data_IF_792647130984
#
_entry.id   IF_792647130984
#
_cell.length_a   1.000
_cell.length_b   1.000
_cell.length_c   1.000
_cell.angle_alpha   90.00
_cell.angle_beta   90.00
_cell.angle_gamma   90.00
#
_symmetry.space_group_name_H-M   'P 1'
#
loop_
_entity.id
_entity.type
_entity.pdbx_description
1 polymer ?
#
# COMPACT_ATOMS: atom_id res chain seq x y z
N UNK A 1 -16.02 -6.55 -30.24
CA UNK A 1 -16.19 -5.60 -29.14
C UNK A 1 -15.11 -4.47 -29.87
N UNK A 2 -16.16 -2.98 -30.16
CA UNK A 2 -15.14 -2.32 -30.53
C UNK A 2 -13.94 -1.41 -29.50
N UNK A 3 -12.89 -1.23 -30.66
CA UNK A 3 -11.55 -0.35 -29.98
C UNK A 3 -11.88 0.43 -28.95
N UNK A 4 -13.11 1.64 -29.32
CA UNK A 4 -13.44 2.73 -28.47
C UNK A 4 -14.26 1.75 -27.43
N UNK A 5 -14.91 1.06 -27.55
CA UNK A 5 -15.63 0.08 -26.19
C UNK A 5 -14.61 -0.61 -25.26
N UNK A 6 -13.79 -0.95 -25.74
CA UNK A 6 -13.24 -1.50 -24.93
C UNK A 6 -11.91 -0.50 -24.12
N UNK A 7 -11.10 0.70 -24.59
CA UNK A 7 -10.73 1.67 -24.01
C UNK A 7 -11.91 1.97 -22.98
N UNK A 8 -13.10 2.34 -23.08
CA UNK A 8 -14.17 2.75 -22.63
C UNK A 8 -14.08 1.83 -21.05
N UNK A 9 -14.24 0.69 -21.22
CA UNK A 9 -14.60 -0.26 -20.47
C UNK A 9 -13.27 -0.74 -19.55
N UNK A 10 -12.02 -0.51 -20.00
CA UNK A 10 -10.78 -0.68 -19.34
C UNK A 10 -11.03 -0.39 -18.02
N UNK A 11 -11.11 1.03 -17.25
CA UNK A 11 -10.96 1.23 -16.52
C UNK A 11 -11.91 0.54 -15.56
N UNK A 12 -12.90 0.15 -15.97
CA UNK A 12 -13.95 -1.12 -14.95
C UNK A 12 -13.66 -2.45 -15.21
N UNK A 13 -13.17 -2.93 -16.41
CA UNK A 13 -12.15 -4.45 -16.09
C UNK A 13 -11.11 -4.51 -15.75
N UNK A 14 -10.33 -3.57 -15.29
CA UNK A 14 -8.94 -2.95 -14.42
C UNK A 14 -9.42 -2.81 -13.06
N UNK A 15 -10.56 -2.43 -13.00
CA UNK A 15 -11.17 -2.34 -11.58
C UNK A 15 -11.30 -3.64 -10.39
N UNK A 16 -11.93 -4.39 -11.76
CA UNK A 16 -12.38 -5.99 -10.74
C UNK A 16 -11.42 -6.86 -11.37
N UNK A 17 -10.52 -6.50 -12.08
CA UNK A 17 -9.50 -7.44 -12.27
C UNK A 17 -8.04 -7.40 -11.62
N UNK A 18 -8.06 -6.59 -11.16
CA UNK A 18 -6.78 -5.56 -10.26
C UNK A 18 -5.42 -5.68 -10.98
N UNK A 19 -4.37 -5.00 -10.77
CA UNK A 19 -3.43 -5.58 -10.87
C UNK A 19 -2.79 -5.75 -9.95
N UNK A 20 -3.00 -7.14 -10.40
CA UNK A 20 -1.95 -8.82 -10.19
C UNK A 20 -0.83 -8.72 -10.50
N UNK A 21 -0.27 -9.31 -9.64
CA UNK A 21 1.35 -9.69 -10.60
C UNK A 21 1.53 -10.26 -11.51
N UNK A 22 0.24 -10.76 -11.95
CA UNK A 22 0.45 -11.30 -13.56
C UNK A 22 -0.15 -10.32 -14.57
N UNK A 23 -0.83 -9.29 -14.46
CA UNK A 23 -1.25 -7.72 -15.26
C UNK A 23 0.19 -7.27 -15.47
N UNK A 24 0.80 -7.35 -14.39
CA UNK A 24 2.35 -6.14 -14.41
C UNK A 24 3.26 -6.90 -15.12
N UNK A 25 3.00 -8.70 -15.03
CA UNK A 25 4.38 -9.22 -15.79
C UNK A 25 3.79 -9.10 -17.51
N UNK A 26 2.25 -9.45 -17.63
CA UNK A 26 1.77 -9.18 -18.82
C UNK A 26 2.13 -7.71 -19.53
N UNK A 27 2.15 -6.79 -18.89
CA UNK A 27 2.43 -5.44 -19.02
C UNK A 27 3.94 -5.34 -19.69
N UNK A 28 4.55 -6.05 -18.49
CA UNK A 28 6.23 -5.94 -18.75
C UNK A 28 6.76 -6.93 -20.38
N UNK A 29 6.03 -7.77 -20.34
CA UNK A 29 6.06 -8.56 -21.40
C UNK A 29 5.39 -7.82 -23.01
N UNK A 30 4.29 -7.10 -23.09
CA UNK A 30 3.84 -6.27 -23.69
C UNK A 30 5.00 -5.09 -24.13
N UNK A 31 5.22 -4.40 -23.20
CA UNK A 31 6.25 -3.35 -23.44
C UNK A 31 8.12 -3.37 -24.07
N UNK A 32 8.34 -4.28 -23.77
CA UNK A 32 9.53 -5.64 -24.42
C UNK A 32 8.90 -5.48 -25.60
N UNK A 33 7.95 -6.72 -25.80
CA UNK A 33 7.53 -7.22 -27.60
C UNK A 33 7.26 -6.10 -28.41
N UNK A 34 6.29 -4.97 -27.65
CA UNK A 34 6.47 -3.53 -28.74
C UNK A 34 7.75 -2.90 -29.10
N UNK A 35 8.24 -2.34 -28.12
CA UNK A 35 9.72 -2.22 -28.33
C UNK A 35 10.49 -2.93 -29.31
N UNK A 36 10.23 -4.39 -29.38
CA UNK A 36 11.11 -5.17 -29.95
C UNK A 36 10.53 -5.21 -31.75
N UNK A 37 8.96 -5.41 -31.58
CA UNK A 37 8.43 -5.06 -32.61
C UNK A 37 8.54 -3.57 -33.29
N UNK A 38 8.83 -2.76 -32.92
CA UNK A 38 9.01 -1.32 -32.88
C UNK A 38 10.76 -1.26 -33.97
N UNK A 39 11.36 -1.60 -33.21
CA UNK A 39 12.93 -1.66 -33.66
C UNK A 39 13.19 -2.51 -34.82
N UNK A 40 12.64 -3.55 -34.60
CA UNK A 40 12.39 -4.62 -36.21
C UNK A 40 11.48 -4.29 -37.31
N UNK A 41 10.85 -3.17 -37.23
CA UNK A 41 9.82 -2.89 -38.46
C UNK A 41 8.11 -3.84 -38.07
N UNK A 42 8.28 -4.64 -37.44
CA UNK A 42 7.29 -5.24 -37.70
C UNK A 42 5.97 -4.70 -37.23
N UNK A 43 6.18 -3.63 -36.55
CA UNK A 43 4.96 -2.64 -35.98
C UNK A 43 5.12 -1.55 -36.63
N UNK A 44 4.04 -0.78 -37.62
CA UNK A 44 3.78 0.23 -37.87
C UNK A 44 4.03 1.21 -37.45
N UNK A 45 5.10 2.55 -37.34
CA UNK A 45 5.11 3.88 -36.83
C UNK A 45 3.89 4.48 -36.81
N UNK A 46 3.63 4.24 -35.46
CA UNK A 46 2.04 5.53 -35.25
C UNK A 46 2.43 6.79 -35.53
N UNK A 47 1.73 7.57 -36.04
CA UNK A 47 1.94 8.92 -35.66
C UNK A 47 1.00 9.33 -34.69
N UNK A 48 1.27 10.82 -34.05
CA UNK A 48 0.14 10.93 -33.10
C UNK A 48 -0.35 10.34 -31.96
N UNK A 49 0.23 9.09 -31.85
CA UNK A 49 -0.67 8.28 -30.81
C UNK A 49 -1.62 7.66 -30.98
N UNK A 50 -1.77 7.92 -32.89
CA UNK A 50 -3.44 7.12 -33.00
C UNK A 50 -2.28 5.40 -33.53
N UNK A 51 -2.83 5.21 -32.06
CA UNK A 51 -2.51 3.48 -32.32
C UNK A 51 -3.31 2.84 -32.75
N UNK A 52 -3.61 1.65 -33.27
CA UNK A 52 -4.43 0.92 -34.27
C UNK A 52 -4.57 -0.48 -33.42
N UNK A 53 -5.11 -0.41 -32.57
CA UNK A 53 -5.15 -1.70 -31.31
C UNK A 53 -5.78 -2.91 -31.77
N UNK A 54 -6.42 -2.84 -33.22
CA UNK A 54 -6.31 -4.30 -33.37
C UNK A 54 -5.60 -4.76 -34.60
N UNK A 55 -4.38 -4.04 -35.08
CA UNK A 55 -3.22 -4.27 -35.09
C UNK A 55 -2.03 -4.84 -34.32
N UNK A 56 -2.49 -3.73 -32.90
CA UNK A 56 -1.44 -4.27 -32.30
C UNK A 56 -2.05 -5.64 -31.14
N UNK A 57 -3.10 -6.23 -31.27
CA UNK A 57 -4.07 -7.35 -30.49
C UNK A 57 -3.71 -8.26 -31.27
N UNK A 58 -3.79 -8.31 -32.27
CA UNK A 58 -2.96 -9.42 -33.56
C UNK A 58 -1.72 -9.49 -33.75
N UNK A 59 -0.96 -8.66 -33.04
CA UNK A 59 0.51 -8.39 -33.22
C UNK A 59 1.13 -9.65 -31.92
N UNK A 60 0.00 -9.15 -30.94
CA UNK A 60 0.09 -9.87 -29.66
C UNK A 60 0.06 -11.38 -29.56
N UNK A 61 -1.11 -11.44 -30.37
CA UNK A 61 -1.64 -13.05 -30.75
C UNK A 61 -0.71 -13.82 -30.88
N UNK A 62 0.12 -13.19 -32.29
CA UNK A 62 0.89 -13.83 -32.75
C UNK A 62 2.24 -14.17 -32.26
N UNK A 63 2.17 -13.34 -31.46
CA UNK A 63 3.89 -13.94 -30.73
C UNK A 63 3.84 -13.73 -28.90
N UNK A 64 2.74 -14.28 -28.31
CA UNK A 64 2.44 -14.33 -27.13
C UNK A 64 1.23 -15.47 -27.25
N UNK A 65 1.27 -16.47 -27.58
CA UNK A 65 0.42 -17.35 -27.62
C UNK A 65 -0.04 -18.03 -26.23
N UNK A 66 1.05 -18.19 -25.58
CA UNK A 66 0.97 -18.79 -24.40
C UNK A 66 1.55 -17.94 -23.13
N UNK A 67 0.09 -16.72 -23.17
CA UNK A 67 0.42 -16.54 -21.57
C UNK A 67 -0.51 -17.74 -20.57
N UNK A 68 0.38 -18.35 -20.01
CA UNK A 68 0.67 -20.21 -20.10
C UNK A 68 -1.04 -20.29 -19.09
N UNK A 69 -1.57 -22.00 -19.77
CA UNK A 69 -2.64 -22.02 -18.98
C UNK A 69 -2.89 -22.00 -17.61
N UNK A 70 -3.90 -20.74 -17.15
CA UNK A 70 -3.60 -21.06 -15.42
C UNK A 70 -4.16 -22.11 -15.07
N UNK A 71 -3.27 -22.99 -14.40
CA UNK A 71 -3.35 -24.03 -13.71
C UNK A 71 -4.53 -23.29 -12.56
N UNK A 72 -5.22 -23.62 -12.21
CA UNK A 72 -6.08 -23.50 -11.06
C UNK A 72 -7.16 -22.20 -11.33
N UNK A 73 -7.40 -21.51 -12.00
CA UNK A 73 -8.44 -20.71 -12.94
C UNK A 73 -9.72 -21.23 -13.39
N UNK A 74 -10.71 -21.79 -13.27
CA UNK A 74 -11.67 -22.31 -13.71
C UNK A 74 -12.40 -21.60 -15.31
N UNK A 75 -12.55 -22.39 -16.19
CA UNK A 75 -12.67 -21.54 -17.69
C UNK A 75 -14.30 -21.31 -17.48
N UNK A 76 -14.26 -19.93 -17.02
CA UNK A 76 -15.24 -19.49 -18.07
C UNK A 76 -16.42 -19.97 -18.78
N UNK A 77 -17.38 -20.33 -18.81
CA UNK A 77 -18.49 -20.76 -20.22
C UNK A 77 -19.09 -19.44 -20.94
N UNK A 78 -18.74 -19.89 -22.16
CA UNK A 78 -19.71 -18.46 -22.94
C UNK A 78 -20.70 -17.74 -22.65
N UNK A 79 -21.54 -18.84 -21.80
CA UNK A 79 -22.83 -18.48 -21.34
C UNK A 79 -22.96 -17.91 -19.86
N UNK A 80 -23.31 -16.54 -19.97
CA UNK A 80 -22.94 -16.37 -18.12
C UNK A 80 -24.28 -16.81 -17.30
N UNK A 81 -25.28 -17.16 -17.68
CA UNK A 81 -26.26 -18.46 -17.13
C UNK A 81 -25.77 -19.62 -16.48
N UNK A 82 -25.02 -20.35 -17.22
CA UNK A 82 -24.06 -21.59 -17.11
C UNK A 82 -22.58 -21.07 -15.93
N UNK A 83 -22.75 -20.52 -16.50
CA UNK A 83 -21.57 -19.87 -15.04
C UNK A 83 -21.64 -19.62 -13.79
N UNK A 84 -23.17 -18.79 -13.74
CA UNK A 84 -24.46 -18.34 -12.57
C UNK A 84 -24.68 -19.97 -11.77
N UNK A 85 -24.85 -21.17 -12.56
CA UNK A 85 -25.04 -22.35 -12.08
C UNK A 85 -24.38 -23.21 -11.59
N UNK A 86 -22.88 -23.15 -12.09
CA UNK A 86 -21.68 -23.85 -11.71
C UNK A 86 -20.95 -23.10 -10.70
N UNK A 87 -21.05 -21.97 -10.80
CA UNK A 87 -20.01 -20.86 -9.55
C UNK A 87 -20.87 -20.35 -9.00
N UNK A 88 -20.28 -19.87 -7.48
CA UNK A 88 -20.99 -19.42 -6.68
C UNK A 88 -19.98 -17.83 -7.12
N UNK A 89 -20.59 -16.92 -7.34
CA UNK A 89 -20.20 -15.83 -7.72
C UNK A 89 -20.16 -14.97 -6.26
N UNK A 90 -19.53 -15.04 -5.57
CA UNK A 90 -19.70 -13.76 -4.06
C UNK A 90 -18.86 -12.70 -4.56
N UNK A 91 -19.78 -11.79 -4.32
CA UNK A 91 -19.11 -10.19 -4.51
C UNK A 91 -18.69 -10.36 -3.36
N UNK A 92 -17.10 -9.78 -3.37
CA UNK A 92 -16.78 -9.44 -1.53
C UNK A 92 -17.28 -8.16 -1.46
N UNK A 93 -17.23 -8.11 -0.18
CA UNK A 93 -17.30 -6.58 0.61
C UNK A 93 -16.52 -5.77 0.04
N UNK A 94 -17.27 -4.71 -0.45
CA UNK A 94 -16.41 -3.67 -1.32
C UNK A 94 -15.50 -2.95 -0.72
N UNK A 95 -14.07 -3.13 -0.80
CA UNK A 95 -13.00 -2.03 -0.34
C UNK A 95 -13.45 -1.31 -0.31
N UNK A 96 -13.17 -0.06 0.95
CA UNK A 96 -13.56 1.40 1.78
C UNK A 96 -13.59 1.71 0.24
N UNK A 97 -14.18 2.73 -0.40
CA UNK A 97 -13.92 3.50 -1.47
C UNK A 97 -12.94 4.71 -1.36
N UNK A 98 -12.28 4.64 -0.20
CA UNK A 98 -11.30 5.23 0.49
C UNK A 98 -9.18 4.58 -0.12
N UNK A 99 -9.85 3.24 -0.30
CA UNK A 99 -8.56 2.30 -0.45
C UNK A 99 -8.41 2.48 -2.24
N UNK A 100 -9.61 2.31 -2.57
CA UNK A 100 -9.30 2.91 -4.19
C UNK A 100 -9.16 4.29 -4.48
N UNK A 101 -9.63 5.27 -3.76
CA UNK A 101 -8.56 6.75 -3.91
C UNK A 101 -7.03 6.76 -3.87
N UNK A 102 -6.57 5.73 -2.88
CA UNK A 102 -5.24 5.48 -2.57
C UNK A 102 -4.89 4.31 -3.33
N UNK A 103 -5.40 3.40 -3.85
CA UNK A 103 -4.61 2.15 -4.35
C UNK A 103 -4.75 2.45 -6.11
N UNK A 104 -5.68 3.27 -6.80
CA UNK A 104 -6.14 2.99 -7.71
C UNK A 104 -4.95 4.12 -8.63
N UNK A 105 -4.17 3.71 -9.72
CA UNK A 105 -3.51 4.08 -10.44
C UNK A 105 -3.70 4.83 -11.09
N UNK A 106 -5.26 5.03 -11.43
CA UNK A 106 -5.84 5.85 -12.64
C UNK A 106 -6.56 6.96 -11.85
N UNK A 107 -6.17 7.98 -11.95
CA UNK A 107 -6.37 9.83 -11.95
C UNK A 107 -7.53 9.77 -12.48
N UNK A 108 -8.42 9.53 -13.36
CA UNK A 108 -9.80 10.25 -13.43
C UNK A 108 -10.64 9.33 -12.56
N UNK A 109 -10.43 7.75 -12.10
CA UNK A 109 -11.14 6.71 -10.66
C UNK A 109 -11.03 7.77 -9.53
N UNK A 110 -9.51 8.20 -9.32
CA UNK A 110 -9.45 9.11 -8.33
C UNK A 110 -10.05 10.29 -8.39
N UNK A 111 -9.98 10.93 -8.99
CA UNK A 111 -11.20 12.19 -9.13
C UNK A 111 -12.40 12.00 -9.20
N UNK A 112 -13.19 10.51 -9.87
CA UNK A 112 -14.02 10.47 -9.89
C UNK A 112 -14.88 9.94 -8.25
N UNK A 113 -13.77 9.54 -7.66
CA UNK A 113 -14.03 9.06 -6.02
C UNK A 113 -13.79 10.43 -5.59
N UNK A 114 -13.51 10.91 -5.17
CA UNK A 114 -12.93 12.75 -4.76
C UNK A 114 -14.03 13.04 -4.68
N UNK A 115 -14.99 13.46 -6.13
CA UNK A 115 -16.04 14.30 -5.98
C UNK A 115 -17.48 13.74 -5.50
N UNK A 116 -17.06 12.14 -5.59
CA UNK A 116 -18.87 11.50 -5.39
C UNK A 116 -18.67 10.78 -4.22
N UNK A 117 -17.41 10.62 -3.39
CA UNK A 117 -17.78 9.94 -1.93
C UNK A 117 -17.05 10.77 -0.71
N UNK A 118 -18.30 11.19 0.00
CA UNK A 118 -17.91 11.74 1.15
C UNK A 118 -16.70 11.31 2.15
N UNK A 119 -15.71 12.19 2.21
CA UNK A 119 -14.34 12.10 3.42
C UNK A 119 -15.05 11.67 4.78
N UNK A 120 -16.51 11.14 5.13
CA UNK A 120 -16.86 10.76 7.18
C UNK A 120 -16.17 9.55 6.94
N UNK A 121 -16.51 9.21 8.07
CA UNK A 121 -15.65 7.54 8.82
C UNK A 121 -17.23 7.57 9.23
N UNK A 122 -17.56 6.24 9.52
CA UNK A 122 -19.06 6.05 10.54
C UNK A 122 -18.43 6.27 11.95
N UNK A 123 -19.31 6.28 12.95
CA UNK A 123 -18.76 6.49 13.61
C UNK A 123 -18.97 5.35 14.49
N UNK A 124 -17.48 4.65 15.68
CA UNK A 124 -16.84 3.21 15.56
C UNK A 124 -17.95 2.35 15.89
N UNK A 125 -17.69 1.44 15.05
CA UNK A 125 -18.19 0.08 14.73
C UNK A 125 -18.05 -0.90 16.36
N UNK A 126 -18.91 -1.51 16.42
CA UNK A 126 -18.82 -2.52 17.63
C UNK A 126 -17.51 -3.28 17.04
N UNK A 127 -16.74 -3.04 18.42
CA UNK A 127 -15.54 -4.39 17.93
C UNK A 127 -15.93 -6.10 18.24
N UNK A 128 -15.36 -6.49 17.06
CA UNK A 128 -15.67 -7.65 17.21
C UNK A 128 -15.22 -8.76 18.06
N UNK A 129 -15.48 -9.49 18.78
CA UNK A 129 -15.65 -10.13 20.00
C UNK A 129 -14.11 -11.09 19.96
N UNK A 130 -12.98 -11.09 20.77
CA UNK A 130 -12.11 -11.23 20.84
C UNK A 130 -11.96 -12.81 21.50
N UNK A 131 -12.80 -13.49 20.96
CA UNK A 131 -12.91 -14.95 20.94
C UNK A 131 -11.72 -16.06 20.89
N UNK A 132 -11.73 -16.91 21.07
CA UNK A 132 -11.20 -18.15 20.69
C UNK A 132 -10.53 -18.66 19.76
N UNK A 133 -11.47 -18.20 18.69
CA UNK A 133 -11.23 -18.43 16.98
C UNK A 133 -10.48 -17.19 16.44
N UNK A 134 -10.96 -16.25 16.71
CA UNK A 134 -10.13 -14.73 16.44
C UNK A 134 -8.50 -15.04 17.03
N UNK A 135 -8.44 -15.85 18.26
CA UNK A 135 -7.05 -15.56 18.95
C UNK A 135 -6.43 -16.64 18.00
N UNK A 136 -6.76 -17.76 17.65
CA UNK A 136 -6.26 -18.80 16.65
C UNK A 136 -5.91 -18.12 15.37
N UNK A 137 -7.14 -17.73 14.99
CA UNK A 137 -6.44 -16.83 13.38
C UNK A 137 -5.17 -16.24 13.01
N UNK A 138 -5.23 -15.36 14.18
CA UNK A 138 -3.70 -14.33 14.46
C UNK A 138 -2.77 -15.20 14.49
N UNK A 139 -2.98 -16.69 15.46
CA UNK A 139 -2.12 -17.74 15.67
C UNK A 139 -1.49 -18.48 14.27
N UNK A 140 -2.68 -18.88 13.39
CA UNK A 140 -2.25 -19.85 12.06
C UNK A 140 -1.56 -18.70 11.28
N UNK A 141 -2.08 -17.16 11.53
CA UNK A 141 -1.37 -16.43 10.50
C UNK A 141 -0.01 -16.04 11.14
N UNK A 142 0.91 -16.12 12.48
CA UNK A 142 2.07 -15.69 12.78
C UNK A 142 2.39 -17.24 12.59
N UNK A 143 1.89 -18.15 12.64
CA UNK A 143 2.95 -19.51 12.24
C UNK A 143 3.28 -19.60 10.42
N UNK A 144 2.53 -18.94 9.76
CA UNK A 144 2.79 -19.07 8.22
C UNK A 144 3.37 -17.84 8.04
N UNK A 145 3.72 -16.41 8.84
CA UNK A 145 4.35 -15.60 8.64
C UNK A 145 6.08 -15.86 9.31
N UNK A 146 6.11 -16.59 10.17
CA UNK A 146 7.18 -17.35 10.82
C UNK A 146 8.12 -17.41 9.72
N UNK A 147 9.51 -17.22 9.50
CA UNK A 147 10.79 -17.48 8.91
C UNK A 147 11.51 -18.88 8.73
N UNK A 148 11.47 -19.60 7.55
CA UNK A 148 11.95 -20.95 7.92
C UNK A 148 12.45 -21.29 8.82
N UNK A 149 13.62 -20.23 8.70
CA UNK A 149 15.17 -20.46 9.38
C UNK A 149 14.67 -20.74 11.29
N UNK A 150 13.58 -20.34 11.47
CA UNK A 150 13.17 -20.10 12.91
C UNK A 150 11.49 -21.01 13.10
N UNK A 151 11.08 -21.93 12.36
CA UNK A 151 10.17 -22.17 12.56
C UNK A 151 10.55 -24.05 13.34
N UNK A 152 9.42 -24.24 13.97
CA UNK A 152 9.53 -25.56 14.75
C UNK A 152 7.99 -25.95 14.47
N UNK A 153 7.42 -27.12 13.92
CA UNK A 153 6.51 -27.61 13.97
C UNK A 153 6.17 -28.07 14.99
N UNK A 154 7.09 -28.46 16.18
CA UNK A 154 6.46 -28.89 17.80
C UNK A 154 5.72 -27.76 18.68
N UNK A 155 6.54 -26.17 18.37
CA UNK A 155 6.15 -25.28 18.93
C UNK A 155 4.92 -24.43 18.65
N UNK A 156 4.91 -24.85 17.19
CA UNK A 156 3.81 -24.83 16.19
C UNK A 156 2.41 -25.32 16.62
N UNK A 157 2.55 -26.48 16.95
CA UNK A 157 1.39 -27.32 17.54
C UNK A 157 1.10 -26.91 18.69
N UNK A 158 2.21 -27.26 19.93
CA UNK A 158 1.99 -26.32 21.37
C UNK A 158 1.19 -25.04 20.89
N UNK A 159 1.83 -24.38 20.44
CA UNK A 159 0.43 -22.92 19.99
C UNK A 159 -0.85 -22.84 19.74
N UNK A 160 -1.27 -23.60 19.05
CA UNK A 160 -2.31 -24.43 18.08
C UNK A 160 -2.95 -25.14 19.31
N UNK A 161 -2.57 -25.95 20.21
CA UNK A 161 -2.98 -26.75 20.80
C UNK A 161 -3.88 -26.12 22.20
N UNK A 162 -3.69 -25.27 22.46
CA UNK A 162 -4.08 -23.94 23.39
C UNK A 162 -5.52 -23.73 23.10
N UNK A 163 -6.22 -23.75 21.87
CA UNK A 163 -7.08 -23.20 21.05
C UNK A 163 -8.14 -24.23 20.71
N UNK A 164 -7.99 -26.05 20.70
CA UNK A 164 -8.18 -26.73 20.40
C UNK A 164 -8.67 -26.83 19.13
N UNK A 165 -9.47 -28.14 18.99
CA UNK A 165 -9.30 -28.00 17.15
C UNK A 165 -10.56 -27.85 16.43
N UNK A 166 -11.51 -27.62 17.22
CA UNK A 166 -12.69 -27.14 16.76
C UNK A 166 -12.11 -25.33 16.44
N UNK A 167 -11.38 -24.85 16.85
CA UNK A 167 -11.28 -23.26 16.94
C UNK A 167 -10.65 -22.94 16.27
N UNK A 168 -9.43 -24.06 15.97
CA UNK A 168 -8.43 -24.31 14.82
C UNK A 168 -9.41 -24.50 13.47
N UNK A 169 -10.15 -25.42 13.04
CA UNK A 169 -10.94 -25.92 12.12
C UNK A 169 -11.91 -24.46 11.50
N UNK A 170 -12.60 -24.38 12.45
CA UNK A 170 -13.54 -23.15 12.37
C UNK A 170 -12.47 -21.30 11.45
N UNK A 171 -11.05 -21.03 12.57
CA UNK A 171 -10.12 -20.05 12.18
C UNK A 171 -9.87 -20.48 10.40
N UNK A 172 -9.53 -21.97 10.60
CA UNK A 172 -8.70 -22.00 8.56
C UNK A 172 -9.96 -21.66 8.03
N UNK A 173 -10.96 -21.95 8.19
CA UNK A 173 -12.55 -22.12 7.55
C UNK A 173 -12.71 -21.16 6.79
N UNK A 174 -12.92 -19.71 8.14
CA UNK A 174 -12.80 -18.46 8.46
C UNK A 174 -11.65 -17.92 7.18
N UNK A 175 -10.35 -18.12 7.33
CA UNK A 175 -9.32 -17.73 6.97
C UNK A 175 -9.58 -17.55 5.12
N UNK A 176 -9.78 -19.10 5.34
CA UNK A 176 -10.15 -19.78 3.66
C UNK A 176 -10.95 -18.78 2.96
N UNK A 177 -12.33 -18.51 3.19
CA UNK A 177 -13.49 -17.60 2.81
C UNK A 177 -13.21 -16.44 2.72
N UNK A 178 -12.18 -15.82 3.70
CA UNK A 178 -11.94 -14.65 3.60
C UNK A 178 -9.92 -14.39 2.45
N UNK A 179 -10.26 -15.47 1.76
CA UNK A 179 -8.89 -15.66 1.07
C UNK A 179 -7.64 -14.97 1.43
N UNK A 180 -7.76 -15.26 2.63
CA UNK A 180 -6.03 -15.01 3.75
C UNK A 180 -4.88 -15.66 3.30
N UNK A 181 -5.01 -17.01 3.31
CA UNK A 181 -4.94 -18.45 3.05
C UNK A 181 -5.13 -19.22 2.35
N UNK A 182 -4.56 -20.12 1.62
CA UNK A 182 -4.47 -21.14 0.65
C UNK A 182 -4.00 -22.39 0.56
N UNK A 183 -4.74 -23.32 0.95
CA UNK A 183 -3.74 -24.68 1.04
C UNK A 183 -3.01 -24.98 0.36
N UNK A 184 -1.74 -25.97 0.53
CA UNK A 184 -0.70 -26.28 -0.49
C UNK A 184 -0.71 -27.39 -0.76
N UNK A 185 -1.36 -28.38 -1.70
CA UNK A 185 -1.37 -29.90 -1.71
C UNK A 185 0.19 -30.20 -1.75
N UNK A 186 -0.10 -31.88 -0.99
CA UNK A 186 1.25 -32.08 -0.77
C UNK A 186 1.78 -33.19 -1.67
N UNK A 187 2.67 -32.12 -2.49
CA UNK A 187 3.60 -32.96 -3.54
C UNK A 187 4.16 -33.83 -3.45
N UNK A 188 4.61 -35.34 -3.91
CA UNK A 188 5.67 -36.24 -3.67
C UNK A 188 7.27 -35.91 -3.56
N UNK A 189 6.98 -35.02 -3.90
CA UNK A 189 9.00 -33.72 -4.60
C UNK A 189 9.13 -32.47 -3.93
N UNK A 190 8.27 -32.19 -2.65
CA UNK A 190 8.34 -30.95 -2.21
C UNK A 190 8.78 -30.73 -0.85
N UNK A 191 10.35 -30.85 -0.46
CA UNK A 191 10.55 -30.98 0.53
C UNK A 191 10.27 -29.37 1.70
N UNK A 192 9.09 -29.38 2.17
CA UNK A 192 8.76 -28.51 3.20
C UNK A 192 7.72 -29.29 3.96
N UNK A 193 8.22 -30.37 4.78
CA UNK A 193 7.66 -30.57 5.65
C UNK A 193 7.01 -29.37 6.73
N UNK A 194 5.62 -30.05 6.79
CA UNK A 194 4.58 -28.82 8.14
C UNK A 194 3.77 -27.44 8.08
N UNK A 195 4.20 -26.83 7.15
CA UNK A 195 2.95 -25.79 6.74
C UNK A 195 2.40 -26.55 5.57
N UNK A 196 1.19 -26.03 5.70
CA UNK A 196 -0.01 -27.37 4.94
C UNK A 196 -0.60 -25.90 4.28
N UNK A 197 -0.22 -24.49 4.62
CA UNK A 197 -1.27 -23.22 3.92
C UNK A 197 0.08 -22.10 3.92
N UNK A 198 -0.27 -21.66 2.75
CA UNK A 198 0.53 -20.05 2.60
C UNK A 198 -0.27 -19.00 2.65
N UNK A 199 0.01 -17.58 2.53
CA UNK A 199 -1.29 -16.80 2.38
C UNK A 199 -1.40 -16.53 0.91
N UNK A 200 -2.76 -16.13 0.74
CA UNK A 200 -2.73 -15.81 -0.85
C UNK A 200 -2.20 -14.50 -1.28
N UNK A 201 -2.38 -14.44 -2.37
CA UNK A 201 -1.96 -13.32 -3.55
C UNK A 201 -2.39 -12.06 -2.88
N UNK A 202 -4.27 -12.92 -2.95
CA UNK A 202 -5.07 -11.22 -1.50
C UNK A 202 -4.19 -10.21 -0.66
N UNK A 203 -3.82 -11.24 -0.03
CA UNK A 203 -3.10 -11.26 0.97
C UNK A 203 -1.77 -10.36 1.33
N UNK A 204 -1.02 -10.85 0.23
CA UNK A 204 0.05 -10.35 -0.43
C UNK A 204 -0.29 -8.95 -1.20
N UNK A 205 -1.12 -9.12 -1.97
CA UNK A 205 -1.47 -7.44 -2.84
C UNK A 205 -2.15 -6.04 -1.39
N UNK A 206 -2.23 -6.65 -0.40
CA UNK A 206 -2.79 -5.66 0.79
C UNK A 206 -1.07 -5.58 1.10
N UNK A 207 -0.67 -5.94 1.44
CA UNK A 207 1.43 -5.75 1.90
C UNK A 207 2.38 -5.84 0.99
N UNK A 208 1.81 -5.65 -0.30
CA UNK A 208 2.56 -6.31 -2.00
C UNK A 208 3.33 -4.87 -2.37
N UNK A 209 2.53 -3.83 -2.56
CA UNK A 209 3.37 -2.44 -2.31
C UNK A 209 3.45 -1.51 -1.51
N UNK A 210 4.57 -1.09 -0.55
CA UNK A 210 5.04 -0.35 0.52
C UNK A 210 4.44 1.21 -0.24
N UNK A 211 3.39 2.25 0.27
CA UNK A 211 2.94 2.81 -0.67
C UNK A 211 4.26 4.02 -0.48
N UNK A 212 5.13 3.61 0.46
CA UNK A 212 6.41 4.94 0.85
C UNK A 212 7.77 3.82 0.56
N UNK A 213 7.52 3.27 0.20
CA UNK A 213 8.92 1.65 0.17
C UNK A 213 9.59 1.59 1.06
N UNK A 214 10.89 0.53 1.62
CA UNK A 214 11.35 0.10 2.69
C UNK A 214 12.07 1.14 3.79
N UNK A 215 12.74 2.27 2.79
CA UNK A 215 13.71 2.78 3.02
C UNK A 215 13.16 4.60 3.10
N UNK A 216 12.01 4.49 3.41
CA UNK A 216 11.13 5.70 3.36
C UNK A 216 11.43 6.56 5.08
N UNK A 217 11.50 6.07 5.98
CA UNK A 217 11.19 6.84 7.22
C UNK A 217 12.44 6.92 7.81
N UNK A 218 13.79 6.60 7.16
CA UNK A 218 15.04 6.95 7.07
C UNK A 218 15.21 8.33 6.11
N UNK A 219 14.98 7.87 4.90
CA UNK A 219 15.33 8.93 3.69
C UNK A 219 14.49 10.38 4.18
N UNK A 220 13.23 10.07 4.48
CA UNK A 220 12.12 11.32 5.48
C UNK A 220 12.64 11.77 6.16
N UNK A 221 13.61 11.21 7.39
CA UNK A 221 14.27 11.95 8.30
C UNK A 221 15.38 12.56 7.87
N UNK A 222 16.27 11.85 6.97
CA UNK A 222 17.62 12.96 6.48
C UNK A 222 17.11 13.96 5.49
N UNK A 223 16.16 13.54 5.04
CA UNK A 223 15.32 14.87 3.31
C UNK A 223 15.14 16.22 4.53
N UNK A 224 14.28 15.73 5.68
CA UNK A 224 14.04 17.07 6.82
C UNK A 224 14.90 17.35 7.62
N UNK A 225 16.01 16.83 8.10
CA UNK A 225 17.30 17.13 8.95
C UNK A 225 17.84 18.10 7.66
N UNK A 226 18.20 17.81 6.37
CA UNK A 226 19.53 18.74 5.19
C UNK A 226 18.34 19.62 5.01
N UNK A 227 16.43 19.69 5.50
CA UNK A 227 16.12 21.15 4.90
C UNK A 227 16.00 22.19 6.02
N UNK A 228 16.20 21.37 7.35
CA UNK A 228 16.36 22.33 8.38
C UNK A 228 17.73 23.28 8.09
N UNK A 229 19.25 22.18 8.48
CA UNK A 229 19.92 22.81 7.75
C UNK A 229 20.46 23.71 6.81
N UNK A 230 19.66 23.57 5.17
CA UNK A 230 19.54 24.90 5.00
C UNK A 230 18.78 25.81 5.42
N UNK A 231 17.63 25.74 5.98
CA UNK A 231 17.04 26.92 6.64
C UNK A 231 17.73 27.63 7.52
N UNK A 232 19.00 26.94 8.69
CA UNK A 232 19.71 27.62 9.40
C UNK A 232 20.78 28.54 8.49
N UNK A 233 21.25 27.76 7.61
CA UNK A 233 22.32 28.56 6.68
C UNK A 233 21.43 29.70 5.99
N UNK A 234 19.93 30.19 6.18
CA UNK A 234 19.03 31.19 5.58
C UNK A 234 18.85 30.80 3.37
N UNK A 235 19.12 29.66 3.48
CA UNK A 235 18.75 29.17 1.80
C UNK A 235 17.84 28.53 2.01
N UNK A 236 17.25 28.62 0.48
CA UNK A 236 15.82 28.37 -0.21
C UNK A 236 15.94 27.03 -0.69
N UNK A 237 15.19 26.02 -0.56
CA UNK A 237 15.23 24.67 -1.58
C UNK A 237 14.01 24.53 -2.65
N UNK A 238 14.23 24.34 -3.54
CA UNK A 238 13.51 24.22 -4.82
C UNK A 238 13.41 22.80 -5.04
N UNK A 239 11.92 22.30 -5.04
CA UNK A 239 11.15 21.13 -4.92
C UNK A 239 11.50 20.91 -6.62
N UNK A 240 12.22 20.32 -7.00
CA UNK A 240 11.79 19.35 -8.14
C UNK A 240 10.68 18.99 -8.48
N UNK A 241 10.39 18.88 -9.63
CA UNK A 241 9.23 17.77 -10.32
C UNK A 241 9.03 16.78 -10.15
N UNK A 242 9.86 16.05 -9.88
CA UNK A 242 10.71 14.72 -9.60
C UNK A 242 10.81 14.24 -8.36
N UNK A 243 10.52 15.18 -7.55
CA UNK A 243 10.52 14.81 -6.26
C UNK A 243 9.89 13.39 -5.92
N UNK A 244 10.51 12.83 -4.84
CA UNK A 244 9.90 11.82 -4.37
C UNK A 244 8.18 11.78 -3.50
N UNK A 245 7.66 11.20 -3.29
CA UNK A 245 6.53 11.55 -3.12
C UNK A 245 6.30 11.73 -0.88
N UNK A 246 7.97 10.66 -0.66
CA UNK A 246 8.41 10.98 0.65
C UNK A 246 9.23 12.33 1.30
N UNK A 247 9.27 13.38 0.59
CA UNK A 247 9.37 14.26 0.69
C UNK A 247 8.48 15.53 1.12
N UNK A 248 7.19 15.43 0.07
CA UNK A 248 6.07 15.57 0.39
C UNK A 248 5.19 15.97 1.69
N UNK A 249 5.38 14.84 2.60
CA UNK A 249 5.00 14.84 4.10
C UNK A 249 6.19 15.59 4.86
N UNK A 250 7.36 15.97 4.71
CA UNK A 250 8.21 16.80 5.15
C UNK A 250 8.00 17.97 5.07
N UNK A 251 7.99 18.45 4.02
CA UNK A 251 7.45 20.39 3.63
C UNK A 251 6.23 20.60 4.35
N UNK A 252 5.20 19.62 4.26
CA UNK A 252 3.90 19.98 4.81
C UNK A 252 4.12 20.38 6.34
N UNK A 253 4.78 18.93 6.90
CA UNK A 253 5.16 19.19 8.55
C UNK A 253 5.62 20.56 8.84
N UNK A 254 7.06 21.27 7.95
CA UNK A 254 7.52 22.53 8.24
C UNK A 254 6.15 23.50 7.93
N UNK A 255 5.34 23.60 7.43
CA UNK A 255 4.56 24.53 6.90
C UNK A 255 3.64 24.54 8.14
N UNK A 256 3.25 23.56 8.52
CA UNK A 256 2.30 23.24 9.67
C UNK A 256 2.46 23.92 10.67
N UNK A 257 3.93 23.52 11.27
CA UNK A 257 4.71 23.91 11.68
C UNK A 257 5.26 25.53 12.17
N UNK A 258 4.98 26.19 11.01
CA UNK A 258 5.23 27.49 10.32
C UNK A 258 6.85 27.72 10.35
N UNK A 259 7.18 26.68 10.35
CA UNK A 259 8.88 26.57 9.91
C UNK A 259 9.41 26.82 8.80
N UNK A 260 8.40 26.85 7.80
CA UNK A 260 8.71 27.37 6.30
C UNK A 260 7.52 27.99 5.53
N UNK A 261 7.86 28.94 4.86
CA UNK A 261 7.14 29.45 3.69
C UNK A 261 7.39 29.15 2.08
N UNK A 262 6.28 28.30 1.27
CA UNK A 262 6.37 27.90 -0.06
C UNK A 262 6.33 29.52 -1.05
N UNK A 263 7.33 30.14 -1.83
CA UNK A 263 7.41 30.82 -2.37
C UNK A 263 7.42 30.18 -3.91
N UNK A 264 6.83 30.52 -4.72
CA UNK A 264 6.67 30.68 -6.54
C UNK A 264 7.46 31.37 -7.05
N UNK A 265 8.73 30.55 -7.78
CA UNK A 265 9.67 31.55 -8.54
C UNK A 265 9.11 31.03 -10.49
N UNK A 266 8.56 31.77 -10.71
CA UNK A 266 8.66 32.19 -11.95
C UNK A 266 9.83 32.14 -13.26
N UNK A 267 10.01 31.10 -13.80
CA UNK A 267 11.65 31.10 -14.46
C UNK A 267 10.79 32.18 -16.00
N UNK A 268 11.38 33.21 -16.16
CA UNK A 268 11.24 34.20 -17.11
C UNK A 268 12.06 33.86 -18.65
N UNK A 269 12.03 33.21 -19.01
CA UNK A 269 12.30 32.47 -20.62
C UNK A 269 13.87 31.75 -20.47
N UNK A 270 14.21 31.01 -20.94
CA UNK A 270 13.97 29.89 -22.13
C UNK A 270 14.95 29.20 -22.49
N UNK A 271 14.42 28.07 -23.64
CA UNK A 271 14.89 26.45 -24.29
C UNK A 271 14.57 25.59 -24.05
N UNK A 272 13.59 25.02 -24.24
CA UNK A 272 13.34 23.49 -24.70
C UNK A 272 12.54 22.89 -24.18
N UNK A 273 11.18 23.47 -23.79
CA UNK A 273 9.77 22.76 -23.33
C UNK A 273 8.53 23.43 -24.36
N UNK A 274 9.17 24.02 -25.11
CA UNK A 274 7.79 24.99 -26.18
C UNK A 274 6.79 23.90 -26.33
N UNK A 275 6.31 22.85 -25.74
CA UNK A 275 4.77 22.25 -26.38
C UNK A 275 3.75 22.14 -25.70
N UNK A 276 3.78 23.38 -24.74
CA UNK A 276 2.36 23.04 -24.04
C UNK A 276 1.74 24.50 -23.84
N UNK A 277 0.54 24.01 -24.84
CA UNK A 277 -0.36 25.09 -24.62
C UNK A 277 -0.71 26.22 -23.47
N UNK A 278 -0.53 27.63 -24.08
CA UNK A 278 -1.08 28.89 -23.27
C UNK A 278 -1.98 28.53 -21.74
N UNK A 279 -2.45 27.47 -22.16
CA UNK A 279 -3.53 27.19 -21.15
C UNK A 279 -3.32 26.68 -19.49
N UNK A 280 -1.76 26.45 -19.66
CA UNK A 280 -0.89 25.87 -18.23
C UNK A 280 -0.12 26.74 -18.19
N UNK A 281 0.02 27.98 -17.84
CA UNK A 281 1.26 28.55 -17.35
C UNK A 281 1.69 28.79 -15.81
N UNK A 282 1.07 27.51 -15.63
CA UNK A 282 0.95 27.06 -14.19
C UNK A 282 2.41 26.36 -13.86
N UNK A 283 2.62 25.35 -15.64
CA UNK A 283 3.40 24.68 -15.64
C UNK A 283 5.46 25.36 -15.79
N UNK A 284 5.70 26.57 -15.97
CA UNK A 284 6.52 27.07 -15.76
C UNK A 284 7.10 27.51 -14.69
N UNK A 285 6.63 27.30 -13.55
CA UNK A 285 7.13 27.72 -12.25
C UNK A 285 7.35 26.49 -11.56
N UNK A 286 8.83 26.68 -10.51
CA UNK A 286 8.87 25.88 -9.35
C UNK A 286 8.36 26.76 -8.14
N UNK A 287 8.30 25.54 -7.17
CA UNK A 287 8.76 25.91 -5.73
C UNK A 287 9.39 26.00 -4.72
N UNK A 288 9.88 27.30 -4.45
CA UNK A 288 10.89 27.05 -3.33
C UNK A 288 10.57 27.01 -1.96
N UNK A 289 11.03 26.41 -1.22
CA UNK A 289 10.75 26.35 0.25
C UNK A 289 11.76 26.79 1.29
N UNK A 290 11.47 28.02 1.69
CA UNK A 290 12.72 28.35 2.72
C UNK A 290 11.97 28.54 3.90
N UNK A 291 13.02 29.15 4.67
CA UNK A 291 12.67 29.56 6.04
C UNK A 291 11.61 30.89 6.07
N UNK A 292 10.55 31.04 6.78
CA UNK A 292 9.65 32.50 6.80
C UNK A 292 10.34 33.16 7.04
N UNK A 293 9.65 34.43 5.94
CA UNK A 293 10.44 35.75 6.52
C UNK A 293 10.12 36.76 7.64
N UNK A 294 10.18 36.09 8.82
CA UNK A 294 9.40 36.74 9.85
C UNK A 294 10.46 37.48 10.84
N UNK A 295 11.88 36.82 10.07
CA UNK A 295 13.05 37.31 11.69
C UNK A 295 13.70 38.70 10.77
N UNK A 296 13.74 39.22 10.47
CA UNK A 296 14.19 40.56 10.21
C UNK A 296 14.46 41.59 11.81
N UNK A 297 13.92 41.19 12.72
CA UNK A 297 13.97 41.92 13.90
C UNK A 297 14.00 41.13 15.16
N UNK A 298 13.82 39.56 15.49
CA UNK A 298 13.67 39.15 16.24
C UNK A 298 14.51 37.45 16.60
N UNK A 299 15.49 37.69 17.05
CA UNK A 299 16.26 36.31 17.69
C UNK A 299 16.12 35.29 16.17
N UNK A 300 17.75 34.79 16.10
CA UNK A 300 18.16 34.35 14.67
C UNK A 300 17.08 32.57 15.34
N UNK A 301 16.67 32.46 13.75
CA UNK A 301 15.47 31.17 13.97
C UNK A 301 16.52 30.00 14.04
N UNK A 302 17.01 29.19 14.89
CA UNK A 302 17.22 28.07 14.71
C UNK A 302 16.31 26.84 14.99
N UNK A 303 16.04 26.14 13.51
CA UNK A 303 15.57 24.75 13.39
C UNK A 303 16.18 23.98 14.53
N UNK A 304 15.28 23.27 15.82
CA UNK A 304 16.05 22.15 16.27
C UNK A 304 15.79 20.91 15.24
N UNK A 305 17.30 20.30 15.96
CA UNK A 305 17.00 18.83 15.23
C UNK A 305 16.23 17.74 15.90
N UNK A 306 15.65 16.67 15.00
CA UNK A 306 14.69 16.09 15.70
C UNK A 306 15.35 15.15 16.59
N UNK A 307 15.27 14.62 17.20
CA UNK A 307 15.64 13.77 18.02
C UNK A 307 15.30 12.16 17.87
N UNK A 308 16.16 11.58 17.11
CA UNK A 308 15.45 10.03 16.80
C UNK A 308 15.53 9.27 17.86
N UNK A 309 14.19 8.77 18.21
CA UNK A 309 14.19 7.74 18.79
C UNK A 309 14.76 6.13 18.79
N UNK A 310 15.69 6.13 20.12
CA UNK A 310 17.08 5.12 20.21
C UNK A 310 16.29 4.17 19.82
N UNK A 311 15.11 3.46 21.16
CA UNK A 311 14.65 2.27 21.55
C UNK A 311 13.91 1.56 20.39
N UNK A 312 13.99 0.72 19.53
CA UNK A 312 13.42 -0.54 19.10
C UNK A 312 12.25 -1.08 20.20
N UNK A 313 11.09 -1.10 20.44
CA UNK A 313 10.50 -1.58 21.43
C UNK A 313 9.04 -1.81 20.49
N UNK A 314 9.28 -3.54 19.71
CA UNK A 314 8.05 -3.66 19.25
C UNK A 314 7.14 -4.45 20.08
N UNK A 315 5.90 -4.45 20.18
CA UNK A 315 4.50 -4.86 20.65
C UNK A 315 4.39 -6.33 20.70
N UNK A 316 4.84 -7.35 21.66
CA UNK A 316 4.97 -9.05 21.84
C UNK A 316 4.67 -9.03 22.92
N UNK A 317 3.23 -9.67 23.10
CA UNK A 317 2.68 -10.06 24.23
C UNK A 317 3.00 -11.69 24.24
N UNK A 318 3.07 -12.26 23.52
CA UNK A 318 2.69 -14.29 23.25
C UNK A 318 3.91 -14.39 21.97
N UNK A 319 4.39 -15.52 22.55
CA UNK A 319 4.70 -16.30 21.17
C UNK A 319 3.03 -16.35 20.28
N UNK A 320 3.60 -16.21 18.64
CA UNK A 320 2.19 -16.40 17.92
C UNK A 320 1.39 -15.69 18.54
N UNK A 321 1.17 -14.70 19.77
CA UNK A 321 0.05 -13.56 19.49
C UNK A 321 -0.10 -12.64 18.20
N UNK A 322 0.12 -12.59 17.32
CA UNK A 322 0.37 -11.42 16.27
C UNK A 322 1.17 -11.76 15.14
N UNK A 323 1.02 -11.39 13.88
CA UNK A 323 1.59 -11.50 12.65
C UNK A 323 2.67 -11.64 12.73
N UNK A 324 3.30 -10.51 13.39
CA UNK A 324 5.23 -9.73 13.59
C UNK A 324 5.80 -10.71 14.88
N UNK A 325 4.67 -11.76 15.30
CA UNK A 325 6.00 -12.51 16.44
C UNK A 325 5.68 -14.19 15.93
N UNK A 326 7.36 -15.05 15.79
CA UNK A 326 7.22 -15.80 15.22
C UNK A 326 6.80 -16.83 16.37
N UNK A 327 6.87 -18.06 15.99
CA UNK A 327 6.30 -19.36 16.82
C UNK A 327 7.31 -19.42 18.45
N UNK A 328 8.45 -18.50 18.18
CA UNK A 328 9.49 -18.19 19.08
C UNK A 328 9.26 -17.14 20.36
N UNK A 329 8.18 -16.53 20.27
CA UNK A 329 8.55 -15.22 20.62
C UNK A 329 9.20 -13.80 20.22
N UNK A 330 9.97 -14.19 18.78
CA UNK A 330 10.86 -12.80 18.34
C UNK A 330 10.44 -12.20 17.21
N UNK A 331 10.68 -10.82 17.30
CA UNK A 331 10.08 -9.46 16.19
C UNK A 331 10.08 -10.48 14.52
N UNK A 332 9.17 -10.70 14.08
CA UNK A 332 9.40 -11.11 12.75
C UNK A 332 9.48 -9.29 12.11
N UNK A 333 10.56 -8.45 11.52
CA UNK A 333 11.17 -7.19 11.68
C UNK A 333 10.81 -6.77 10.21
N UNK A 334 10.30 -7.49 9.38
CA UNK A 334 10.19 -7.15 7.76
C UNK A 334 8.78 -7.19 8.10
N UNK A 335 8.47 -8.44 8.03
CA UNK A 335 6.26 -8.19 8.60
C UNK A 335 6.04 -6.56 9.60
N UNK A 336 6.94 -6.44 10.25
CA UNK A 336 6.06 -5.38 11.11
C UNK A 336 6.69 -4.21 10.09
N UNK A 337 7.81 -3.64 9.49
CA UNK A 337 8.21 -2.55 8.60
C UNK A 337 7.41 -2.24 8.03
N UNK A 338 6.55 -3.28 6.83
CA UNK A 338 5.50 -3.54 6.31
C UNK A 338 4.10 -2.72 6.96
N UNK A 339 3.55 -3.76 7.62
CA UNK A 339 2.20 -2.81 8.40
C UNK A 339 2.75 -1.88 9.28
N UNK A 340 3.63 -1.37 9.30
CA UNK A 340 4.03 0.03 10.09
C UNK A 340 3.44 1.69 8.68
N UNK A 341 4.26 0.83 7.58
CA UNK A 341 4.68 1.62 6.18
C UNK A 341 2.88 2.17 5.89
N UNK A 342 2.42 0.65 6.49
CA UNK A 342 0.54 0.82 5.87
C UNK A 342 -0.42 1.44 6.83
N UNK A 343 -0.28 1.10 7.67
CA UNK A 343 -1.27 1.66 8.93
C UNK A 343 -0.43 3.61 8.80
N UNK A 344 0.80 3.58 9.16
CA UNK A 344 0.78 5.49 9.15
C UNK A 344 0.38 5.88 7.63
N UNK A 345 0.74 5.68 6.61
CA UNK A 345 0.66 5.75 5.32
C UNK A 345 -1.11 5.97 5.50
N UNK A 346 -2.00 4.52 5.78
CA UNK A 346 -3.60 5.37 5.44
C UNK A 346 -3.65 6.33 7.02
N UNK A 347 -3.11 6.05 8.23
CA UNK A 347 -3.89 7.13 9.18
C UNK A 347 -3.31 8.84 8.44
N UNK A 348 -2.06 8.98 7.55
CA UNK A 348 -1.95 9.97 7.20
C UNK A 348 -2.57 10.88 6.10
N UNK A 349 -2.74 9.28 5.15
CA UNK A 349 -3.78 10.08 3.85
C UNK A 349 -5.44 10.16 4.44
N UNK A 350 -5.77 9.45 5.23
CA UNK A 350 -6.55 9.73 5.58
C UNK A 350 -7.31 10.15 7.20
N UNK A 351 -6.49 11.35 7.99
CA UNK A 351 -6.85 12.06 9.11
C UNK A 351 -8.13 12.12 9.49
N UNK A 352 -8.20 11.85 11.03
CA UNK A 352 -9.40 11.52 11.50
C UNK A 352 -10.26 10.17 11.71
N UNK A 353 -9.43 9.19 10.89
CA UNK A 353 -9.64 7.76 10.55
C UNK A 353 -9.82 6.88 12.46
N UNK A 354 -10.74 6.14 12.43
CA UNK A 354 -10.56 5.04 13.68
C UNK A 354 -9.86 3.96 13.50
N UNK A 355 -9.81 3.19 14.50
CA UNK A 355 -9.24 2.08 14.60
C UNK A 355 -9.86 0.96 13.64
N UNK A 356 -11.25 1.26 13.80
CA UNK A 356 -12.38 0.20 13.17
C UNK A 356 -12.36 0.70 11.44
N UNK A 357 -12.01 1.25 11.12
CA UNK A 357 -11.65 1.97 9.53
C UNK A 357 -10.25 1.45 8.99
N UNK A 358 -9.35 1.46 10.19
CA UNK A 358 -8.28 1.28 9.52
C UNK A 358 -8.39 -0.54 9.93
N UNK A 359 -8.88 -1.30 10.71
CA UNK A 359 -9.35 -2.81 10.54
C UNK A 359 -10.10 -3.19 9.18
N UNK A 360 -11.04 -2.19 9.21
CA UNK A 360 -11.68 -2.89 7.59
C UNK A 360 -10.57 -2.68 6.18
N UNK A 361 -9.71 -1.58 6.11
CA UNK A 361 -9.00 -2.05 5.08
C UNK A 361 -7.87 -2.93 5.24
N UNK A 362 -7.41 -2.92 6.32
CA UNK A 362 -6.62 -4.61 6.74
C UNK A 362 -6.88 -5.79 7.07
N UNK A 363 -8.71 -6.23 7.17
CA UNK A 363 -8.87 -7.19 7.44
C UNK A 363 -8.87 -8.46 6.83
N UNK A 364 -7.97 -8.61 5.33
CA UNK A 364 -7.30 -9.69 5.03
C UNK A 364 -6.11 -9.65 5.93
N UNK A 365 -5.39 -9.07 6.98
CA UNK A 365 -4.50 -9.27 7.08
C UNK A 365 -4.02 -9.03 8.27
N UNK A 366 -4.60 -7.91 9.01
CA UNK A 366 -4.82 -7.69 10.42
C UNK A 366 -6.01 -8.06 11.14
N UNK A 367 -6.25 -8.26 12.15
CA UNK A 367 -7.19 -8.84 13.38
C UNK A 367 -7.48 -7.34 14.00
N UNK A 368 -8.86 -6.99 14.21
CA UNK A 368 -9.06 -6.04 15.01
C UNK A 368 -7.72 -5.75 16.61
N UNK A 369 -8.08 -6.74 17.03
CA UNK A 369 -7.21 -6.85 18.09
C UNK A 369 -5.35 -6.24 17.79
N UNK A 370 -4.97 -6.47 16.20
CA UNK A 370 -3.67 -6.73 15.82
C UNK A 370 -3.74 -4.81 15.70
N UNK A 371 -4.53 -4.13 14.80
CA UNK A 371 -4.41 -3.18 15.03
C UNK A 371 -5.05 -2.30 15.61
N UNK A 372 -5.20 -2.48 16.72
CA UNK A 372 -5.96 -1.70 18.51
C UNK A 372 -4.43 -1.58 18.89
N UNK A 373 -3.24 -2.93 18.94
CA UNK A 373 -2.26 -3.17 19.61
C UNK A 373 -1.16 -2.08 18.77
N UNK A 374 -1.28 -2.06 17.33
CA UNK A 374 -0.19 -1.21 16.60
C UNK A 374 -0.43 0.14 16.86
N UNK A 375 -2.15 0.70 17.25
CA UNK A 375 -2.46 1.67 17.37
C UNK A 375 -2.08 2.18 18.71
N UNK A 376 -2.23 1.61 20.06
CA UNK A 376 -1.93 1.83 21.19
C UNK A 376 -0.37 2.06 21.03
N UNK A 377 0.36 1.33 20.58
CA UNK A 377 1.95 1.54 20.80
C UNK A 377 2.54 3.17 19.69
N UNK A 378 1.88 3.20 18.72
CA UNK A 378 1.90 4.36 18.06
C UNK A 378 1.38 5.83 18.77
N UNK A 379 0.60 5.52 19.65
CA UNK A 379 0.14 6.75 20.56
C UNK A 379 0.90 6.52 21.76
N UNK A 380 1.77 6.07 22.33
CA UNK A 380 2.21 5.35 23.53
C UNK A 380 3.59 5.90 23.06
N UNK A 381 3.77 5.98 21.69
CA UNK A 381 5.31 6.68 21.00
C UNK A 381 5.36 8.08 20.78
N UNK A 382 3.98 8.55 20.78
CA UNK A 382 3.61 10.08 20.64
C UNK A 382 4.42 10.16 19.34
N UNK A 383 3.67 9.34 18.26
CA UNK A 383 3.89 9.44 17.01
C UNK A 383 2.08 9.69 16.11
N UNK A 384 1.16 9.23 16.85
CA UNK A 384 -0.55 9.37 17.05
C UNK A 384 -0.98 10.22 17.72
N UNK A 385 -1.97 11.34 17.90
CA UNK A 385 -2.56 11.47 18.67
C UNK A 385 -3.79 11.08 18.39
N UNK A 386 -5.09 10.82 19.51
CA UNK A 386 -6.50 10.63 19.85
C UNK A 386 -7.19 11.84 19.53
N UNK A 387 -8.41 11.82 18.85
CA UNK A 387 -9.50 12.97 18.95
C UNK A 387 -10.56 13.21 19.14
N UNK A 388 -11.55 14.08 18.73
CA UNK A 388 -13.03 13.52 19.13
C UNK A 388 -12.88 12.13 17.92
N UNK A 389 -14.40 11.60 18.73
CA UNK A 389 -14.79 10.59 18.45
C UNK A 389 -13.95 8.90 18.00
N UNK A 390 -13.06 9.10 18.83
CA UNK A 390 -11.46 8.30 18.53
C UNK A 390 -11.14 8.29 17.30
N UNK A 391 -11.18 9.43 15.93
CA UNK A 391 -10.25 9.61 15.59
C UNK A 391 -8.92 9.54 15.27
N UNK A 392 -7.71 9.51 14.72
CA UNK A 392 -6.34 9.24 14.60
C UNK A 392 -6.21 10.31 13.46
N UNK A 393 -4.98 11.01 14.13
CA UNK A 393 -3.95 11.95 13.65
C UNK A 393 -2.49 11.61 13.66
N UNK A 394 -1.71 11.65 12.70
CA UNK A 394 -0.47 11.64 12.70
C UNK A 394 0.06 12.97 13.31
N UNK A 395 1.14 12.86 14.25
CA UNK A 395 1.80 14.10 14.95
C UNK A 395 3.11 14.63 13.88
N UNK A 396 3.23 16.07 14.00
CA UNK A 396 4.05 16.36 13.26
C UNK A 396 5.51 15.70 13.37
N UNK A 397 6.48 15.35 12.43
CA UNK A 397 8.13 15.01 12.49
C UNK A 397 7.68 12.93 12.82
N UNK A 398 6.49 12.18 12.47
CA UNK A 398 6.00 11.69 13.19
C UNK A 398 7.44 10.05 12.16
N UNK A 399 7.86 10.14 11.58
CA UNK A 399 8.33 9.53 10.47
C UNK A 399 10.22 9.26 11.33
N UNK A 400 10.28 10.47 12.24
CA UNK A 400 11.77 10.52 12.85
C UNK A 400 11.81 9.30 13.98
N UNK A 401 10.54 9.04 14.65
CA UNK A 401 10.22 8.61 15.52
C UNK A 401 10.11 7.45 15.70
N UNK A 402 10.19 6.58 14.14
CA UNK A 402 9.85 5.18 14.17
C UNK A 402 11.32 4.72 14.41
N UNK A 403 11.70 4.01 15.58
CA UNK A 403 12.67 2.78 15.58
C UNK A 403 12.50 1.74 14.58
N UNK A 404 13.17 2.13 13.35
CA UNK A 404 12.97 0.66 12.69
C UNK A 404 14.42 0.10 13.21
#
# INVERSE_FOLDING_TARGET
>A
MTPKAAKASWPKVNKVVGRGKDVNLIMKMWEELFIHGYKTGELPIFENNAYDLEVLAQYWRSKAPNVGDYVGVPYLFEDARENHRRFDFELFPIKDMHDIILTSPHPLVVEQMMVNYPFASDRVVDKPPDDIVNQAKRAIKAIIATRKEHYSSGRGKEILIRFGEAACQQAVEELEALRTIVYIPRGKDKVLPERNYKFSEKFELVLGSLPLGIDAFPEMTEFYQDLLALFNESKGFIVSRTAPDTSFPCIFDLISMQKADLVRVQIKNEVGLARIDSKFKWDLSDIVVRSPLRSAGTDDYVAEEVKRSKKRSIPITAPGSAIWSDVRGRANLEMWQRLINWVLFYINSRPGTTVDAVWKSFVVVLSWEEVALVVRWLLKKNIVRTGTCGGLWVLPEWYAHIPL
#
